data_IF_416085322369
#
_entry.id   IF_416085322369
#
_cell.length_a   1.000
_cell.length_b   1.000
_cell.length_c   1.000
_cell.angle_alpha   90.00
_cell.angle_beta   90.00
_cell.angle_gamma   90.00
#
_symmetry.space_group_name_H-M   'P 1'
#
loop_
_entity.id
_entity.type
_entity.pdbx_description
1 polymer ?
#
# COMPACT_ATOMS: atom_id res chain seq x y z
N UNK A 1 -25.12 24.24 14.92
CA UNK A 1 -24.13 24.58 15.36
C UNK A 1 -23.49 23.12 16.22
N UNK A 2 -24.09 22.57 16.59
CA UNK A 2 -23.19 21.56 17.65
C UNK A 2 -23.08 20.17 16.42
N UNK A 3 -23.57 20.13 15.28
CA UNK A 3 -23.03 19.65 14.62
C UNK A 3 -21.44 19.91 13.58
N UNK A 4 -21.53 20.96 13.40
CA UNK A 4 -20.70 21.97 12.72
C UNK A 4 -19.04 22.01 14.05
N UNK A 5 -19.30 21.82 15.16
CA UNK A 5 -18.49 21.98 16.38
C UNK A 5 -18.43 20.23 16.78
N UNK A 6 -18.84 19.70 16.40
CA UNK A 6 -18.47 17.71 16.08
C UNK A 6 -17.57 17.39 15.05
N UNK A 7 -17.81 18.12 14.15
CA UNK A 7 -16.94 18.18 12.37
C UNK A 7 -15.93 18.80 13.04
N UNK A 8 -15.87 20.05 13.45
CA UNK A 8 -14.49 20.46 13.88
C UNK A 8 -13.36 19.62 15.18
N UNK A 9 -13.82 19.31 15.51
CA UNK A 9 -13.34 18.59 16.85
C UNK A 9 -12.84 16.93 16.19
N UNK A 10 -14.00 16.60 15.44
CA UNK A 10 -13.40 15.38 14.79
C UNK A 10 -11.82 15.50 13.25
N UNK A 11 -12.03 16.69 13.04
CA UNK A 11 -11.24 16.75 12.08
C UNK A 11 -9.95 17.71 12.95
N UNK A 12 -9.82 18.26 13.75
CA UNK A 12 -8.87 18.68 14.85
C UNK A 12 -8.36 17.26 15.10
N UNK A 13 -9.13 16.37 15.93
CA UNK A 13 -8.64 15.05 16.19
C UNK A 13 -8.08 14.28 15.08
N UNK A 14 -8.43 14.49 14.08
CA UNK A 14 -7.69 13.32 12.53
C UNK A 14 -6.39 14.11 12.46
N UNK A 15 -6.10 15.36 12.13
CA UNK A 15 -5.30 16.18 12.66
C UNK A 15 -4.23 16.03 13.18
N UNK A 16 -4.22 15.99 14.38
CA UNK A 16 -3.75 15.65 15.67
C UNK A 16 -2.75 14.00 15.32
N UNK A 17 -4.24 13.07 15.21
CA UNK A 17 -3.97 11.51 14.73
C UNK A 17 -2.67 11.34 14.02
N UNK A 18 -2.34 12.37 12.22
CA UNK A 18 -1.87 12.54 11.41
C UNK A 18 -0.13 12.83 11.22
N UNK A 19 -0.47 13.60 12.95
CA UNK A 19 1.15 14.00 13.03
C UNK A 19 1.77 13.04 14.34
N UNK A 20 0.97 11.80 14.47
CA UNK A 20 1.93 10.75 15.41
C UNK A 20 1.79 9.91 14.59
N UNK A 21 3.07 9.18 14.67
CA UNK A 21 3.35 7.82 13.48
C UNK A 21 2.66 6.65 13.42
N UNK A 22 2.48 6.18 15.11
CA UNK A 22 1.86 4.94 15.41
C UNK A 22 0.00 5.00 14.76
N UNK A 23 -0.70 6.61 15.13
CA UNK A 23 -2.00 6.39 14.67
C UNK A 23 -2.03 6.38 13.12
N UNK A 24 -1.18 6.97 12.71
CA UNK A 24 -0.98 7.16 11.29
C UNK A 24 -1.03 6.26 10.48
N UNK A 25 -0.10 4.96 11.04
CA UNK A 25 -0.02 3.75 10.25
C UNK A 25 -1.17 2.41 10.97
N UNK A 26 -2.01 2.69 12.02
CA UNK A 26 -2.70 2.04 12.88
C UNK A 26 -4.42 2.58 11.15
N UNK A 27 -4.49 3.54 11.08
CA UNK A 27 -5.27 3.87 10.55
C UNK A 27 -5.23 3.71 8.64
N UNK A 28 -3.53 3.78 8.54
CA UNK A 28 -3.47 2.97 7.39
C UNK A 28 -3.78 1.61 6.90
N UNK A 29 -3.38 0.93 7.97
CA UNK A 29 -3.67 -0.88 7.82
C UNK A 29 -4.69 -1.17 8.19
N UNK A 30 -5.64 -0.16 9.00
CA UNK A 30 -7.02 -0.54 9.08
C UNK A 30 -7.89 0.06 7.55
N UNK A 31 -7.75 1.05 7.08
CA UNK A 31 -8.26 1.05 5.75
C UNK A 31 -7.98 0.44 5.03
N UNK A 32 -6.58 -0.47 4.64
CA UNK A 32 -6.18 -1.64 3.54
C UNK A 32 -7.36 -2.73 4.05
N UNK A 33 -7.11 -2.96 5.40
CA UNK A 33 -7.91 -4.22 5.56
C UNK A 33 -9.60 -3.97 5.00
N UNK A 34 -10.09 -2.55 6.01
CA UNK A 34 -11.40 -2.69 5.96
C UNK A 34 -11.64 -1.98 3.68
N UNK A 35 -11.01 -1.89 3.30
CA UNK A 35 -10.97 -2.05 1.88
C UNK A 35 -10.42 -3.27 1.02
N UNK A 36 -9.75 -4.17 1.30
CA UNK A 36 -9.13 -4.97 1.39
C UNK A 36 -9.74 -5.89 -0.04
N UNK A 37 -11.59 -6.36 -0.06
CA UNK A 37 -11.91 -7.07 -1.29
C UNK A 37 -11.85 -5.89 -2.24
N UNK A 38 -12.10 -4.71 -1.98
CA UNK A 38 -11.61 -4.04 -3.53
C UNK A 38 -10.36 -4.06 -3.96
N UNK A 39 -9.46 -3.67 -2.68
CA UNK A 39 -8.07 -3.77 -3.43
C UNK A 39 -7.31 -5.12 -4.05
N UNK A 40 -7.98 -6.41 -3.34
CA UNK A 40 -7.59 -7.14 -3.70
C UNK A 40 -7.97 -7.80 -5.32
N UNK A 41 -9.28 -7.54 -5.63
CA UNK A 41 -10.01 -7.56 -7.25
C UNK A 41 -9.53 -6.54 -7.83
N UNK A 42 -9.26 -5.48 -7.17
CA UNK A 42 -9.03 -4.49 -8.43
C UNK A 42 -7.38 -4.24 -8.68
N UNK A 43 -6.49 -4.72 -7.52
CA UNK A 43 -4.91 -5.04 -7.94
C UNK A 43 -4.74 -6.43 -8.73
N UNK A 44 -5.67 -7.44 -8.49
CA UNK A 44 -5.65 -8.49 -9.20
C UNK A 44 -6.12 -8.45 -11.22
N UNK A 45 -6.86 -7.60 -11.17
CA UNK A 45 -7.27 -7.16 -12.59
C UNK A 45 -6.35 -5.88 -13.18
N UNK A 46 -5.72 -5.05 -12.41
CA UNK A 46 -4.59 -4.28 -13.48
C UNK A 46 -3.18 -5.28 -13.46
N UNK A 47 -2.82 -5.46 -12.25
CA UNK A 47 -1.44 -6.33 -12.66
C UNK A 47 -1.37 -7.40 -13.00
N UNK A 48 -2.59 -8.08 -13.21
CA UNK A 48 -3.18 -9.43 -14.22
C UNK A 48 -3.03 -8.80 -15.43
N UNK A 49 -3.91 -8.42 -16.01
CA UNK A 49 -3.58 -7.50 -17.26
C UNK A 49 -1.99 -6.94 -17.65
N UNK A 50 -1.64 -6.40 -16.69
CA UNK A 50 -0.35 -5.98 -17.59
C UNK A 50 0.54 -7.57 -17.44
N UNK A 51 0.64 -8.09 -16.71
CA UNK A 51 0.85 -9.70 -16.73
C UNK A 51 1.18 -10.34 -17.58
N UNK A 52 -0.23 -10.56 -18.14
CA UNK A 52 -0.77 -11.24 -19.26
C UNK A 52 -0.24 -10.48 -20.66
N UNK A 53 -0.61 -9.04 -20.56
CA UNK A 53 0.42 -8.17 -22.26
C UNK A 53 1.71 -8.86 -22.19
N UNK A 54 2.25 -8.98 -21.07
CA UNK A 54 3.83 -9.13 -20.95
C UNK A 54 4.06 -10.69 -21.44
N UNK A 55 3.56 -11.68 -21.17
CA UNK A 55 3.55 -13.31 -21.54
C UNK A 55 3.24 -13.44 -22.97
N UNK A 56 2.41 -12.31 -23.37
CA UNK A 56 1.80 -12.42 -24.87
C UNK A 56 3.54 -11.87 -25.83
N UNK A 57 3.49 -10.64 -24.97
CA UNK A 57 4.42 -9.64 -25.61
C UNK A 57 5.96 -10.78 -25.59
N UNK A 58 6.34 -11.82 -24.68
CA UNK A 58 7.11 -12.35 -24.23
C UNK A 58 7.57 -13.65 -24.82
N UNK A 59 6.71 -13.93 -24.97
CA UNK A 59 6.44 -15.28 -26.04
C UNK A 59 6.23 -15.06 -27.72
N UNK A 60 5.78 -13.74 -28.33
CA UNK A 60 5.71 -13.31 -29.74
C UNK A 60 4.51 -14.24 -30.16
N UNK A 61 3.19 -14.01 -29.37
CA UNK A 61 2.28 -14.78 -30.04
C UNK A 61 1.02 -13.73 -29.90
N UNK A 62 0.26 -14.48 -30.64
CA UNK A 62 -1.19 -13.32 -30.56
C UNK A 62 -1.97 -13.16 -29.85
N UNK A 63 -2.79 -11.96 -29.93
CA UNK A 63 -4.07 -11.99 -29.01
C UNK A 63 -4.51 -12.74 -28.11
N UNK A 64 -5.11 -14.11 -28.13
CA UNK A 64 -5.63 -15.08 -28.00
C UNK A 64 -4.49 -15.69 -26.74
N UNK A 65 -3.28 -15.49 -27.10
CA UNK A 65 -2.46 -15.84 -25.61
C UNK A 65 -2.42 -14.83 -24.58
N UNK A 66 -2.99 -13.56 -24.75
CA UNK A 66 -3.12 -12.66 -23.60
C UNK A 66 -4.98 -12.97 -22.91
N UNK A 67 -5.53 -13.42 -23.69
CA UNK A 67 -7.00 -13.91 -22.71
C UNK A 67 -6.61 -15.42 -22.31
N UNK A 68 -5.97 -16.53 -22.74
CA UNK A 68 -5.77 -17.58 -21.85
C UNK A 68 -4.79 -17.58 -20.81
N UNK A 69 -4.11 -16.35 -20.85
CA UNK A 69 -2.83 -15.79 -19.71
C UNK A 69 -3.50 -15.48 -18.53
N UNK A 70 -4.31 -14.23 -19.01
CA UNK A 70 -5.15 -13.62 -17.78
C UNK A 70 -6.13 -14.19 -17.25
N UNK A 71 -6.70 -15.27 -16.70
CA UNK A 71 -6.98 -15.81 -15.32
C UNK A 71 -6.01 -16.23 -14.51
N UNK A 72 -4.95 -16.49 -15.16
CA UNK A 72 -3.86 -17.51 -14.15
C UNK A 72 -3.22 -15.81 -13.49
N UNK A 73 -2.55 -15.21 -14.17
CA UNK A 73 -2.25 -13.47 -13.85
C UNK A 73 -3.15 -12.88 -13.10
N UNK A 74 -4.46 -12.76 -13.01
CA UNK A 74 -5.30 -12.67 -11.89
C UNK A 74 -5.06 -13.14 -10.95
N UNK A 75 -5.53 -14.66 -10.81
CA UNK A 75 -5.09 -15.70 -9.66
C UNK A 75 -3.94 -15.30 -8.73
N UNK A 76 -2.67 -15.44 -9.27
CA UNK A 76 -1.52 -14.97 -9.14
C UNK A 76 -1.57 -13.62 -8.14
N UNK A 77 -2.11 -12.36 -8.87
CA UNK A 77 -1.51 -11.52 -8.39
C UNK A 77 -3.00 -10.98 -7.33
N UNK A 78 -4.21 -11.64 -7.12
CA UNK A 78 -5.14 -11.95 -6.36
C UNK A 78 -4.07 -12.13 -5.02
N UNK A 79 -3.86 -13.56 -4.99
CA UNK A 79 -2.71 -14.05 -4.00
C UNK A 79 -2.08 -13.18 -3.44
N UNK A 80 -1.29 -12.76 -4.45
CA UNK A 80 -0.23 -11.66 -4.15
C UNK A 80 -0.90 -10.50 -3.37
N UNK A 81 -2.00 -9.62 -3.78
CA UNK A 81 -2.17 -8.55 -2.93
C UNK A 81 -3.29 -9.57 -1.77
N UNK A 82 -3.41 -10.65 -1.72
CA UNK A 82 -4.22 -11.14 -0.41
C UNK A 82 -3.08 -11.18 0.85
N UNK A 83 -1.75 -11.29 0.54
CA UNK A 83 -0.82 -11.26 1.49
C UNK A 83 -0.15 -10.13 1.40
N UNK A 84 -0.04 -8.89 0.63
CA UNK A 84 -0.17 -7.80 1.04
C UNK A 84 -1.40 -7.43 1.96
N UNK A 85 -2.43 -7.38 1.95
CA UNK A 85 -3.40 -6.99 3.19
C UNK A 85 -2.99 -7.81 3.60
N UNK A 86 -2.86 -9.76 4.21
CA UNK A 86 -2.68 -9.74 5.68
C UNK A 86 -1.68 -8.68 6.08
N UNK A 87 -0.77 -8.20 5.51
CA UNK A 87 0.96 -7.99 6.55
C UNK A 87 0.19 -6.68 7.28
N UNK A 88 -0.92 -6.07 6.64
CA UNK A 88 -1.24 -4.82 6.83
C UNK A 88 -2.39 -4.93 7.94
N UNK A 89 -2.83 -6.01 7.77
CA UNK A 89 -3.67 -6.58 8.85
C UNK A 89 -3.17 -7.45 10.18
N UNK A 90 -2.25 -8.02 10.09
CA UNK A 90 -1.36 -8.51 11.39
C UNK A 90 -0.62 -7.09 11.80
N UNK A 91 -0.21 -6.42 11.17
CA UNK A 91 0.58 -4.82 11.54
C UNK A 91 -0.51 -3.99 12.16
N UNK A 92 -1.92 -4.24 11.52
CA UNK A 92 -3.19 -3.41 12.70
C UNK A 92 -3.26 -3.39 14.18
N UNK A 93 -2.79 -5.32 14.13
CA UNK A 93 -2.89 -6.17 15.47
C UNK A 93 -2.23 -5.75 15.91
N UNK A 94 -1.01 -5.54 15.69
CA UNK A 94 0.14 -5.27 16.39
C UNK A 94 0.69 -3.51 17.01
N UNK A 95 -0.28 -2.80 16.30
CA UNK A 95 -0.10 -1.34 16.82
C UNK A 95 0.01 -0.77 18.07
N UNK A 96 -0.82 -1.34 19.22
CA UNK A 96 -0.65 -1.20 20.39
C UNK A 96 0.67 -1.34 21.17
N UNK A 97 1.44 -2.69 20.31
CA UNK A 97 3.17 -2.97 20.62
C UNK A 97 3.88 -2.49 19.98
N UNK A 98 4.03 -1.43 18.84
CA UNK A 98 4.47 -0.16 18.41
C UNK A 98 4.12 0.93 19.16
N UNK A 99 3.27 1.35 19.17
CA UNK A 99 2.38 2.61 20.11
C UNK A 99 3.52 2.65 21.48
N UNK A 100 3.43 0.77 22.39
CA UNK A 100 3.94 1.33 23.18
C UNK A 100 5.77 1.10 23.49
N UNK A 101 6.13 0.57 22.15
CA UNK A 101 7.93 0.96 21.75
C UNK A 101 8.16 2.44 21.66
N UNK A 102 7.03 3.25 20.75
CA UNK A 102 7.74 4.41 20.53
C UNK A 102 7.21 5.47 21.89
N UNK A 103 6.64 5.22 22.37
CA UNK A 103 6.44 5.69 24.14
C UNK A 103 7.68 5.41 25.37
N UNK A 104 9.08 4.82 24.80
CA UNK A 104 10.23 4.31 25.35
C UNK A 104 11.30 5.94 25.15
N UNK A 105 11.98 6.27 25.98
CA UNK A 105 12.73 7.49 26.01
C UNK A 105 13.93 7.38 24.76
N UNK A 106 14.59 6.41 24.10
CA UNK A 106 14.85 5.45 23.26
C UNK A 106 14.62 4.65 22.64
N UNK A 107 12.76 4.39 22.33
CA UNK A 107 12.55 4.07 21.56
C UNK A 107 12.56 4.40 19.88
N UNK A 108 12.82 3.04 19.00
CA UNK A 108 12.86 3.48 17.71
C UNK A 108 11.37 4.15 17.02
N UNK A 109 11.78 4.98 16.33
CA UNK A 109 10.27 5.08 15.53
C UNK A 109 10.72 4.59 14.51
N UNK A 110 8.96 3.37 14.62
CA UNK A 110 8.73 2.70 13.34
C UNK A 110 7.97 3.38 12.51
N UNK A 111 8.20 2.60 11.61
CA UNK A 111 7.61 3.65 10.10
C UNK A 111 6.68 2.99 9.81
N UNK A 112 6.00 3.28 9.19
CA UNK A 112 4.51 2.14 8.49
C UNK A 112 4.87 1.88 7.26
N UNK A 113 4.94 0.12 7.34
CA UNK A 113 5.32 -0.75 6.40
C UNK A 113 4.56 0.15 4.74
N UNK A 114 5.60 0.32 4.22
CA UNK A 114 5.13 1.11 2.14
C UNK A 114 4.67 0.26 1.51
N UNK A 115 3.95 -0.93 1.98
CA UNK A 115 3.77 -2.08 0.68
C UNK A 115 2.87 -1.53 -0.19
N UNK A 116 1.77 -0.58 0.10
CA UNK A 116 1.06 -0.05 -0.33
C UNK A 116 1.32 1.64 -0.38
N UNK A 117 1.94 2.00 -1.89
CA UNK A 117 2.61 3.27 -2.04
C UNK A 117 1.82 4.25 -2.91
N UNK A 118 1.98 5.76 -2.66
CA UNK A 118 0.82 6.70 -3.30
C UNK A 118 -0.44 7.10 -2.98
N UNK A 119 -0.42 6.35 -1.56
CA UNK A 119 -1.75 6.58 -0.80
C UNK A 119 -2.03 7.93 -0.26
N UNK A 120 -3.14 8.57 0.26
CA UNK A 120 -3.20 9.55 1.22
C UNK A 120 -2.44 9.96 2.88
N UNK A 121 -2.15 8.26 3.03
CA UNK A 121 -1.80 8.20 4.06
C UNK A 121 -0.14 7.94 3.87
N UNK A 122 0.16 8.17 2.99
CA UNK A 122 1.67 8.28 2.88
C UNK A 122 2.23 9.82 2.87
N UNK A 123 3.52 10.06 3.80
CA UNK A 123 3.81 11.23 4.26
C UNK A 123 4.26 11.21 2.81
N UNK A 124 4.32 12.93 2.58
CA UNK A 124 5.16 13.09 1.36
C UNK A 124 7.03 13.98 1.29
N UNK A 125 7.17 12.50 2.29
CA UNK A 125 8.64 12.20 2.51
C UNK A 125 9.21 11.89 1.12
N UNK A 126 9.86 12.38 0.75
CA UNK A 126 10.69 12.76 -0.68
C UNK A 126 10.09 11.57 -1.82
N UNK A 127 10.07 11.96 -2.72
CA UNK A 127 10.32 11.73 -4.30
C UNK A 127 11.63 10.37 -3.74
N UNK A 128 11.48 9.31 -3.95
CA UNK A 128 12.83 8.56 -3.77
C UNK A 128 13.28 9.30 -5.43
N UNK A 129 13.99 10.06 -5.16
CA UNK A 129 14.81 9.90 -6.27
C UNK A 129 15.69 8.68 -6.66
N UNK A 130 15.21 8.66 -7.92
CA UNK A 130 16.13 7.74 -8.50
C UNK A 130 17.27 8.53 -9.35
N UNK A 131 18.33 8.52 -8.36
CA UNK A 131 19.51 8.90 -8.38
C UNK A 131 19.97 8.78 -10.05
N UNK A 132 20.10 9.92 -10.60
CA UNK A 132 20.60 10.06 -12.41
C UNK A 132 22.04 9.14 -12.35
N UNK A 133 22.47 8.19 -12.70
CA UNK A 133 23.42 7.55 -13.60
C UNK A 133 24.33 6.65 -12.37
N UNK A 134 24.26 5.33 -12.64
CA UNK A 134 25.47 4.66 -13.21
C UNK A 134 26.10 4.13 -14.83
N UNK A 135 25.96 5.10 -15.76
CA UNK A 135 26.79 5.34 -16.89
C UNK A 135 26.07 4.10 -18.02
N UNK A 136 26.24 4.45 -18.61
CA UNK A 136 26.30 4.14 -20.64
C UNK A 136 27.79 3.84 -20.04
N UNK A 137 28.46 2.69 -20.47
CA UNK A 137 29.93 2.30 -21.13
C UNK A 137 29.13 1.72 -22.44
N UNK A 138 29.70 2.60 -23.60
CA UNK A 138 30.18 1.97 -24.91
C UNK A 138 30.79 0.54 -25.10
N UNK A 139 30.46 -0.69 -25.13
CA UNK A 139 31.37 -1.07 -26.90
C UNK A 139 30.72 -1.83 -26.93
#
# INVERSE_FOLDING_TARGET
>A
MRKMILALLFGASLLSLSSCGTARRAAKDASVVALSPAIILYGAGTDGVVDAQNMQAGLEWGDATQAVFLPFTFLWNGVVHSAKVLVHGVDFLLFPAYGVAELHPAGPEIEPLQIYTGTFFDEDSEEKSVGPDETGAAN
#
